data_IF_209829762159
#
_entry.id   IF_209829762159
#
_cell.length_a   1.000
_cell.length_b   1.000
_cell.length_c   1.000
_cell.angle_alpha   90.00
_cell.angle_beta   90.00
_cell.angle_gamma   90.00
#
_symmetry.space_group_name_H-M   'P 1'
#
loop_
_entity.id
_entity.type
_entity.pdbx_description
1 polymer ?
#
# COMPACT_ATOMS: atom_id res chain seq x y z
N UNK A 1 -6.22 17.38 -19.10
CA UNK A 1 -4.71 17.66 -18.44
C UNK A 1 -5.08 16.41 -17.16
N UNK A 2 -6.28 15.91 -16.49
CA UNK A 2 -6.51 15.62 -15.52
C UNK A 2 -5.76 13.81 -15.83
N UNK A 3 -6.43 13.21 -17.47
CA UNK A 3 -5.95 11.52 -17.78
C UNK A 3 -4.18 11.63 -17.52
N UNK A 4 -3.97 12.51 -17.83
CA UNK A 4 -2.61 13.23 -18.34
C UNK A 4 -1.57 13.19 -16.95
N UNK A 5 -1.75 13.37 -16.27
CA UNK A 5 -1.63 13.62 -14.55
C UNK A 5 -1.60 12.46 -14.03
N UNK A 6 -2.97 11.72 -14.07
CA UNK A 6 -3.08 10.47 -13.08
C UNK A 6 -2.31 9.52 -13.91
N UNK A 7 -2.82 9.34 -15.32
CA UNK A 7 -1.47 8.02 -16.25
C UNK A 7 -0.09 8.40 -15.66
N UNK A 8 0.63 9.46 -15.84
CA UNK A 8 2.00 9.85 -15.88
C UNK A 8 2.64 9.30 -13.98
N UNK A 9 1.55 10.05 -13.15
CA UNK A 9 1.30 9.70 -11.53
C UNK A 9 1.54 8.15 -11.02
N UNK A 10 0.63 7.41 -11.94
CA UNK A 10 0.52 6.45 -12.40
C UNK A 10 1.85 5.22 -12.38
N UNK A 11 2.00 5.79 -13.34
CA UNK A 11 3.59 5.07 -13.92
C UNK A 11 4.73 5.51 -13.15
N UNK A 12 4.76 6.82 -13.00
CA UNK A 12 5.63 7.00 -12.02
C UNK A 12 5.71 6.05 -10.45
N UNK A 13 4.76 5.86 -10.00
CA UNK A 13 4.39 5.31 -9.15
C UNK A 13 4.68 3.74 -9.16
N UNK A 14 4.47 3.13 -10.33
CA UNK A 14 4.94 2.01 -10.79
C UNK A 14 6.20 2.03 -11.07
N UNK A 15 6.88 2.83 -11.56
CA UNK A 15 8.40 2.34 -11.96
C UNK A 15 8.77 2.67 -10.43
N UNK A 16 8.52 3.28 -9.86
CA UNK A 16 8.80 3.37 -8.70
C UNK A 16 8.92 2.52 -7.41
N UNK A 17 7.98 1.50 -7.25
CA UNK A 17 7.58 0.63 -6.84
C UNK A 17 8.63 -0.74 -7.20
N UNK A 18 8.38 -0.83 -8.72
CA UNK A 18 9.41 -2.10 -9.34
C UNK A 18 10.24 -1.57 -8.91
N UNK A 19 10.91 -0.48 -9.30
CA UNK A 19 12.71 -0.65 -8.57
C UNK A 19 12.82 -0.69 -7.39
N UNK A 20 12.05 0.10 -6.58
CA UNK A 20 12.39 -0.27 -4.93
C UNK A 20 12.53 -1.82 -5.22
N UNK A 21 11.10 -2.78 -5.23
CA UNK A 21 11.62 -4.38 -5.67
C UNK A 21 12.44 -4.91 -6.45
N UNK A 22 13.29 -4.53 -6.96
CA UNK A 22 14.12 -4.74 -7.72
C UNK A 22 15.34 -4.64 -6.51
N UNK A 23 15.24 -3.19 -6.21
CA UNK A 23 16.96 -3.17 -5.41
C UNK A 23 16.80 -3.71 -4.01
N UNK A 24 15.17 -3.99 -3.55
CA UNK A 24 15.60 -4.70 -2.47
C UNK A 24 15.56 -6.73 -3.17
N UNK A 25 15.22 -7.25 -3.98
CA UNK A 25 15.71 -8.25 -4.68
C UNK A 25 17.09 -8.48 -3.99
N UNK A 26 17.67 -7.54 -5.48
CA UNK A 26 19.24 -7.20 -5.09
C UNK A 26 20.06 -7.02 -3.83
N UNK A 27 19.66 -6.55 -3.09
CA UNK A 27 20.24 -6.24 -1.69
C UNK A 27 19.88 -7.26 -1.21
N UNK A 28 19.13 -8.34 -0.75
CA UNK A 28 18.39 -9.39 -0.86
C UNK A 28 19.59 -10.59 -0.71
N UNK A 29 19.85 -10.90 -2.17
CA UNK A 29 20.74 -11.41 -2.94
C UNK A 29 21.78 -11.20 -2.90
N UNK A 30 22.62 -10.17 -2.78
CA UNK A 30 23.78 -9.61 -2.78
C UNK A 30 24.26 -9.92 -1.73
N UNK A 31 23.72 -9.80 -0.15
CA UNK A 31 24.34 -9.77 1.09
C UNK A 31 23.53 -10.41 1.74
N UNK A 32 22.90 -11.76 0.98
CA UNK A 32 22.69 -13.07 1.71
C UNK A 32 23.85 -13.90 2.51
N UNK A 33 25.03 -14.24 1.81
CA UNK A 33 26.19 -14.66 2.15
C UNK A 33 26.24 -13.93 3.39
N UNK A 34 26.64 -13.04 3.84
CA UNK A 34 27.02 -11.95 5.16
C UNK A 34 26.22 -12.10 5.81
N UNK A 35 25.13 -11.54 5.68
CA UNK A 35 23.69 -11.57 6.78
C UNK A 35 22.47 -12.22 6.79
N UNK A 36 22.55 -13.42 5.88
CA UNK A 36 21.54 -14.51 5.86
C UNK A 36 20.44 -14.13 5.07
N UNK A 37 19.52 -14.59 4.42
CA UNK A 37 18.49 -14.05 3.75
C UNK A 37 17.49 -13.03 4.72
N UNK A 38 17.25 -11.87 4.18
CA UNK A 38 15.94 -10.71 4.32
C UNK A 38 14.71 -11.24 3.76
N UNK A 39 13.72 -11.88 4.98
CA UNK A 39 12.63 -12.04 4.67
C UNK A 39 11.75 -10.63 4.57
N UNK A 40 12.01 -9.98 5.04
CA UNK A 40 11.32 -8.48 4.64
C UNK A 40 11.63 -8.36 3.28
N UNK A 41 13.16 -8.08 2.87
CA UNK A 41 13.28 -7.96 1.77
C UNK A 41 12.63 -8.57 0.96
N UNK A 42 12.60 -10.24 0.88
CA UNK A 42 12.22 -11.04 -0.02
C UNK A 42 10.42 -10.26 -0.02
N UNK A 43 9.66 -10.00 0.68
CA UNK A 43 8.34 -9.98 1.09
C UNK A 43 8.14 -8.80 0.52
N UNK A 44 8.86 -7.84 0.45
CA UNK A 44 8.75 -6.42 0.19
C UNK A 44 8.88 -6.41 -1.28
N UNK A 45 9.66 -7.34 -1.89
CA UNK A 45 10.21 -7.36 -3.25
C UNK A 45 8.98 -7.98 -4.13
N UNK A 46 8.31 -8.77 -3.44
CA UNK A 46 7.05 -9.72 -4.22
C UNK A 46 6.15 -8.88 -3.90
N UNK A 47 5.87 -7.99 -2.86
CA UNK A 47 4.76 -7.28 -2.88
C UNK A 47 5.07 -6.03 -3.98
N UNK A 48 6.25 -5.42 -3.91
CA UNK A 48 6.72 -4.08 -5.13
C UNK A 48 6.04 -5.04 -6.88
N UNK A 49 6.74 -6.61 -6.76
CA UNK A 49 6.39 -7.52 -8.14
C UNK A 49 5.21 -7.45 -8.29
N UNK A 50 4.05 -7.14 -7.41
CA UNK A 50 2.69 -7.24 -7.85
C UNK A 50 2.23 -5.68 -8.05
N UNK A 51 2.39 -4.80 -7.15
CA UNK A 51 2.14 -3.31 -7.33
C UNK A 51 2.29 -2.21 -8.48
N UNK A 52 3.62 -2.85 -8.72
CA UNK A 52 4.62 -1.96 -9.59
C UNK A 52 4.16 -2.09 -10.77
N UNK A 53 3.63 -3.20 -11.64
CA UNK A 53 3.29 -3.56 -12.74
C UNK A 53 1.74 -3.07 -12.72
N UNK A 54 1.02 -3.64 -11.31
CA UNK A 54 -0.12 -2.83 -11.48
C UNK A 54 -0.58 -1.27 -11.89
N UNK A 55 0.38 -0.82 -11.27
CA UNK A 55 -0.07 1.24 -11.63
C UNK A 55 0.85 1.17 -12.92
N UNK A 56 1.66 0.21 -13.32
CA UNK A 56 1.91 0.87 -14.48
C UNK A 56 0.98 0.44 -15.68
N UNK A 57 0.28 -0.59 -15.86
CA UNK A 57 -1.00 -0.98 -16.61
C UNK A 57 -2.27 -0.18 -16.38
N UNK A 58 -2.31 0.26 -15.76
CA UNK A 58 -3.28 0.98 -14.67
C UNK A 58 -2.63 2.76 -15.32
N UNK A 59 -1.76 3.03 -15.25
CA UNK A 59 -1.18 4.30 -15.63
C UNK A 59 -1.01 4.38 -17.36
N UNK A 60 -0.93 3.13 -18.12
CA UNK A 60 -0.85 3.17 -19.17
C UNK A 60 -2.11 3.15 -20.17
N UNK A 61 -3.10 2.57 -19.23
CA UNK A 61 -4.25 2.58 -19.48
C UNK A 61 -5.63 3.86 -19.73
N UNK A 62 -5.41 4.46 -18.23
CA UNK A 62 -5.97 6.12 -18.24
C UNK A 62 -5.21 6.79 -19.34
N UNK A 63 -3.87 6.56 -19.72
CA UNK A 63 -3.20 7.22 -20.92
C UNK A 63 -3.81 6.97 -22.35
N UNK A 64 -4.45 5.98 -22.32
CA UNK A 64 -4.93 5.32 -23.43
C UNK A 64 -6.28 5.77 -23.67
N UNK A 65 -6.73 6.32 -22.67
CA UNK A 65 -8.27 7.02 -22.31
C UNK A 65 -9.10 6.55 -21.66
N UNK A 66 -8.62 5.56 -20.94
CA UNK A 66 -9.63 4.94 -19.94
C UNK A 66 -10.31 5.75 -18.88
N UNK A 67 -11.37 5.81 -18.46
CA UNK A 67 -12.17 6.66 -17.43
C UNK A 67 -11.04 6.35 -16.08
N UNK A 68 -11.31 7.00 -15.43
CA UNK A 68 -11.04 7.50 -13.84
C UNK A 68 -11.51 8.21 -12.87
N UNK A 69 -12.48 7.30 -12.02
CA UNK A 69 -13.14 8.09 -10.82
C UNK A 69 -11.62 9.10 -9.78
N UNK A 70 -12.55 9.96 -9.61
CA UNK A 70 -12.34 11.16 -8.81
C UNK A 70 -11.89 11.04 -7.89
N UNK A 71 -12.70 9.37 -6.48
CA UNK A 71 -11.98 8.97 -5.88
C UNK A 71 -11.01 8.71 -5.97
N UNK A 72 -10.53 7.75 -7.09
CA UNK A 72 -9.23 7.22 -7.59
C UNK A 72 -7.87 8.09 -7.59
N UNK A 73 -8.67 9.72 -8.07
CA UNK A 73 -7.53 10.61 -8.12
C UNK A 73 -7.48 10.85 -7.19
N UNK A 74 -8.33 11.30 -5.75
CA UNK A 74 -7.98 11.90 -4.89
C UNK A 74 -7.08 10.92 -3.19
N UNK A 75 -7.45 9.80 -3.77
CA UNK A 75 -6.34 8.75 -2.86
C UNK A 75 -4.88 8.62 -3.94
N UNK A 76 -5.26 8.98 -4.73
CA UNK A 76 -3.71 8.87 -4.89
C UNK A 76 -2.86 9.72 -4.93
N UNK A 77 -3.51 11.30 -4.55
CA UNK A 77 -2.94 12.26 -3.97
C UNK A 77 -2.51 12.10 -2.63
N UNK A 78 -3.66 11.70 -1.71
CA UNK A 78 -3.47 11.79 -0.49
C UNK A 78 -1.98 10.47 -0.26
N UNK A 79 -1.99 9.46 -0.74
CA UNK A 79 -0.68 8.16 -0.52
C UNK A 79 0.76 9.15 -1.09
N UNK A 80 0.71 10.25 -2.19
CA UNK A 80 1.55 10.30 -3.25
C UNK A 80 2.39 11.18 -2.01
N UNK A 81 2.08 11.58 -0.64
CA UNK A 81 3.73 12.13 -0.19
C UNK A 81 4.25 11.25 0.87
N UNK A 82 3.62 10.33 1.51
CA UNK A 82 4.08 9.46 1.70
C UNK A 82 4.94 8.20 1.07
N UNK A 83 4.72 8.14 -0.19
CA UNK A 83 5.22 7.19 -1.68
C UNK A 83 6.56 8.25 -1.72
N UNK A 84 6.42 9.02 -2.11
CA UNK A 84 7.64 9.83 -2.74
C UNK A 84 8.76 9.95 -1.43
N UNK A 85 8.19 10.28 0.08
CA UNK A 85 9.04 10.64 1.26
C UNK A 85 9.74 9.12 1.14
N UNK A 86 9.42 7.77 1.21
CA UNK A 86 9.70 6.53 1.30
C UNK A 86 10.33 6.40 0.34
N UNK A 87 10.28 6.82 -0.95
CA UNK A 87 11.10 6.38 -2.47
C UNK A 87 12.05 7.07 -2.22
N UNK A 88 12.73 8.24 -1.89
CA UNK A 88 13.61 9.49 -1.74
C UNK A 88 14.15 8.72 -0.46
N UNK A 89 13.61 8.75 0.42
CA UNK A 89 15.27 8.18 1.81
C UNK A 89 15.49 6.34 0.72
N UNK A 90 15.35 6.15 0.25
CA UNK A 90 15.94 5.24 -0.12
C UNK A 90 16.78 5.03 -1.16
N UNK A 91 16.11 6.29 -2.25
CA UNK A 91 17.48 6.22 -2.89
C UNK A 91 18.78 7.01 -2.34
N UNK A 92 18.10 7.93 -1.56
CA UNK A 92 19.45 8.41 -0.67
C UNK A 92 19.91 7.46 0.16
N UNK A 93 20.13 6.38 0.67
CA UNK A 93 20.47 5.59 1.24
C UNK A 93 21.25 4.39 0.18
N UNK A 94 20.48 4.19 -0.99
CA UNK A 94 21.97 3.39 -2.07
C UNK A 94 22.88 4.20 -2.52
N UNK A 95 22.61 6.00 -2.94
CA UNK A 95 23.30 6.67 -3.18
C UNK A 95 25.03 6.82 -1.86
N UNK A 96 24.54 5.77 -0.51
CA UNK A 96 25.58 6.06 0.34
C UNK A 96 25.31 7.62 1.42
N UNK A 97 24.13 8.19 0.97
CA UNK A 97 23.73 8.86 1.97
C UNK A 97 22.66 8.10 3.43
N UNK A 98 22.17 9.12 3.91
CA UNK A 98 21.90 8.84 5.77
C UNK A 98 20.19 7.93 5.52
N UNK A 99 19.28 8.63 4.57
CA UNK A 99 18.24 7.62 3.82
C UNK A 99 17.36 7.54 5.56
N UNK A 100 17.32 7.06 6.46
CA UNK A 100 16.89 6.98 7.65
C UNK A 100 17.11 8.20 8.47
N UNK A 101 15.64 8.72 8.96
CA UNK A 101 15.63 10.31 9.30
C UNK A 101 15.04 9.99 10.81
N UNK A 102 15.24 10.36 11.99
CA UNK A 102 14.70 10.68 13.10
C UNK A 102 13.45 11.75 13.71
N UNK A 103 12.40 11.28 13.41
CA UNK A 103 11.69 12.94 13.69
C UNK A 103 11.17 13.38 15.61
N UNK A 104 11.49 14.26 16.24
CA UNK A 104 11.10 14.44 17.04
C UNK A 104 9.79 15.11 16.95
N UNK A 105 8.65 14.87 16.74
CA UNK A 105 7.05 15.04 16.74
C UNK A 105 6.56 14.81 17.85
N UNK A 106 5.78 16.11 18.52
CA UNK A 106 5.30 15.62 19.54
C UNK A 106 4.00 14.83 19.13
N UNK A 107 3.38 13.80 20.23
CA UNK A 107 2.34 12.47 20.01
C UNK A 107 1.14 14.15 19.77
N UNK A 108 1.06 14.83 20.23
CA UNK A 108 -0.12 15.86 19.88
C UNK A 108 -0.15 15.67 18.40
N UNK A 109 0.72 16.30 17.58
CA UNK A 109 0.92 16.35 16.37
C UNK A 109 0.99 15.12 15.62
N UNK A 110 1.52 14.19 15.89
CA UNK A 110 1.47 13.14 15.23
C UNK A 110 0.21 12.08 14.78
N UNK A 111 -0.56 12.61 16.25
CA UNK A 111 -2.27 12.04 16.41
C UNK A 111 -3.02 12.99 15.37
N UNK A 112 -2.79 14.21 15.62
CA UNK A 112 -3.45 15.29 14.33
C UNK A 112 -3.31 14.82 12.91
N UNK A 113 -2.27 14.60 12.58
CA UNK A 113 -1.50 14.11 11.26
C UNK A 113 -2.40 12.48 11.23
N UNK A 114 -2.46 11.58 11.70
CA UNK A 114 -3.13 10.65 11.65
C UNK A 114 -4.29 10.45 11.86
N UNK A 115 -4.70 11.18 12.66
CA UNK A 115 -6.24 11.86 12.46
C UNK A 115 -6.99 12.01 11.67
N UNK A 116 -6.53 13.29 10.53
CA UNK A 116 -6.80 13.80 9.70
C UNK A 116 -6.97 13.24 8.55
N UNK A 117 -5.74 12.26 8.31
CA UNK A 117 -5.90 11.09 7.36
C UNK A 117 -7.11 10.06 6.94
N UNK A 118 -7.04 9.65 8.69
CA UNK A 118 -7.89 8.84 8.77
C UNK A 118 -9.64 9.56 8.60
N UNK A 119 -9.81 10.60 8.54
CA UNK A 119 -10.53 11.31 8.63
C UNK A 119 -11.26 11.32 6.73
N UNK A 120 -9.67 11.86 6.34
CA UNK A 120 -10.09 11.85 4.76
C UNK A 120 -9.88 10.04 4.18
N UNK A 121 -9.70 9.74 4.40
CA UNK A 121 -9.66 8.37 4.23
C UNK A 121 -10.97 7.76 4.40
N UNK A 122 -11.67 7.86 5.88
CA UNK A 122 -12.98 7.58 5.65
C UNK A 122 -13.97 8.38 4.76
N UNK A 123 -13.78 9.81 4.47
CA UNK A 123 -14.62 10.66 3.92
C UNK A 123 -14.33 9.93 2.55
N UNK A 124 -13.37 9.13 1.58
CA UNK A 124 -13.15 9.19 0.69
C UNK A 124 -13.59 7.53 0.09
N UNK A 125 -13.58 6.81 1.14
CA UNK A 125 -14.33 5.86 1.24
C UNK A 125 -15.76 5.48 1.32
N UNK A 126 -16.18 6.43 1.79
CA UNK A 126 -17.59 6.96 2.21
C UNK A 126 -18.17 7.17 0.68
N UNK A 127 -17.32 8.47 0.32
CA UNK A 127 -17.56 8.83 -1.03
C UNK A 127 -17.37 7.69 -1.87
N UNK A 128 -16.81 6.99 -2.03
CA UNK A 128 -16.53 6.13 -3.34
C UNK A 128 -17.55 5.10 -3.79
N UNK A 129 -18.40 4.60 -1.94
CA UNK A 129 -19.27 3.84 -1.69
C UNK A 129 -20.84 4.44 -1.73
N UNK A 130 -20.88 5.97 -2.25
CA UNK A 130 -21.87 6.77 -2.11
C UNK A 130 -22.05 7.11 -3.64
N UNK A 131 -21.45 6.86 -5.04
CA UNK A 131 -21.34 7.08 -6.34
C UNK A 131 -22.63 6.39 -6.47
N UNK A 132 -23.19 6.70 -7.68
CA UNK A 132 -24.67 6.38 -8.33
C UNK A 132 -23.62 4.69 -9.08
N UNK A 133 -23.97 3.94 -8.14
CA UNK A 133 -23.88 2.35 -8.92
C UNK A 133 -23.27 1.63 -8.50
N UNK A 134 -22.82 2.33 -7.35
CA UNK A 134 -22.53 1.47 -5.89
C UNK A 134 -23.34 0.53 -4.75
N UNK A 135 -24.40 0.29 -5.67
CA UNK A 135 -25.44 -0.48 -4.99
C UNK A 135 -24.97 -1.65 -4.36
N UNK A 136 -24.67 -1.92 -2.93
CA UNK A 136 -24.59 -3.61 -2.31
C UNK A 136 -25.39 -4.13 -1.84
N UNK A 137 -26.12 -4.85 -2.54
CA UNK A 137 -27.23 -5.92 -2.39
C UNK A 137 -26.96 -6.88 -1.08
N UNK A 138 -27.38 -6.00 -0.18
CA UNK A 138 -27.19 -6.81 1.06
C UNK A 138 -28.28 -8.63 1.77
N UNK A 139 -29.20 -8.27 0.71
CA UNK A 139 -30.52 -9.40 0.40
C UNK A 139 -30.68 -9.15 -1.16
N UNK A 140 -29.98 -10.57 -1.47
CA UNK A 140 -30.77 -11.14 -2.63
C UNK A 140 -32.10 -11.56 -2.99
N UNK A 141 -33.41 -10.09 -3.14
CA UNK A 141 -34.97 -10.42 -3.57
C UNK A 141 -34.63 -10.76 -4.84
N UNK A 142 -35.94 -11.03 -5.09
CA UNK A 142 -36.36 -10.93 -6.34
C UNK A 142 -36.52 -9.36 -7.00
N UNK A 143 -36.61 -8.96 -6.60
CA UNK A 143 -36.96 -7.63 -7.23
C UNK A 143 -35.44 -7.05 -7.33
N UNK A 144 -34.36 -7.16 -6.43
CA UNK A 144 -33.17 -6.22 -7.14
C UNK A 144 -32.45 -7.49 -8.14
N UNK A 145 -32.73 -9.02 -8.55
CA UNK A 145 -32.35 -9.55 -9.15
C UNK A 145 -33.24 -8.91 -10.72
N UNK A 146 -34.24 -8.34 -10.57
CA UNK A 146 -35.03 -8.00 -11.63
C UNK A 146 -34.52 -6.07 -11.79
N UNK A 147 -34.46 -5.67 -10.73
CA UNK A 147 -33.13 -4.78 -11.43
C UNK A 147 -31.95 -4.54 -11.95
N UNK A 148 -31.16 -5.73 -11.52
CA UNK A 148 -30.29 -6.12 -12.41
C UNK A 148 -29.86 -6.26 -13.75
N UNK A 149 -31.15 -6.88 -14.49
CA UNK A 149 -31.19 -7.31 -15.57
C UNK A 149 -31.59 -6.07 -16.57
N UNK A 150 -32.07 -4.59 -15.83
CA UNK A 150 -33.14 -3.56 -16.21
C UNK A 150 -31.66 -2.40 -16.04
N UNK A 151 -30.66 -2.29 -15.39
CA UNK A 151 -29.67 -1.68 -15.37
C UNK A 151 -28.25 -1.86 -15.25
N UNK A 152 -27.45 -2.77 -15.94
CA UNK A 152 -26.22 -3.43 -16.03
C UNK A 152 -24.80 -2.75 -15.41
N UNK A 153 -24.89 -1.66 -14.92
CA UNK A 153 -24.00 -1.35 -14.84
C UNK A 153 -23.94 -0.17 -13.30
N UNK A 154 -24.70 -0.63 -12.83
CA UNK A 154 -25.21 0.52 -11.63
C UNK A 154 -24.77 -0.45 -10.39
N UNK A 155 -24.06 -1.80 -9.98
CA UNK A 155 -24.13 -2.87 -9.10
C UNK A 155 -22.98 -3.46 -8.89
N UNK A 156 -22.41 -3.24 -7.58
CA UNK A 156 -20.94 -4.09 -7.47
C UNK A 156 -21.15 -5.53 -7.60
N UNK A 157 -20.04 -6.25 -8.60
CA UNK A 157 -20.17 -7.41 -8.54
C UNK A 157 -19.66 -8.04 -7.91
N UNK A 158 -19.95 -8.41 -6.64
CA UNK A 158 -19.34 -9.38 -5.26
C UNK A 158 -18.80 -10.44 -5.84
N UNK A 159 -19.70 -10.71 -6.86
CA UNK A 159 -18.95 -12.55 -7.36
C UNK A 159 -17.83 -11.79 -8.02
N UNK A 160 -17.48 -11.12 -8.42
CA UNK A 160 -16.47 -10.75 -9.26
C UNK A 160 -15.17 -11.21 -8.54
N UNK A 161 -13.52 -11.93 -9.46
CA UNK A 161 -12.89 -12.08 -9.03
C UNK A 161 -11.71 -10.52 -8.58
N UNK A 162 -11.87 -9.74 -9.07
CA UNK A 162 -11.65 -8.63 -8.98
C UNK A 162 -11.86 -7.96 -7.90
N UNK A 163 -13.28 -8.23 -7.22
CA UNK A 163 -13.83 -7.09 -6.06
C UNK A 163 -13.26 -8.51 -5.04
N UNK A 164 -13.23 -9.35 -4.86
CA UNK A 164 -12.46 -10.10 -3.90
C UNK A 164 -10.57 -9.81 -3.68
N UNK A 165 -10.45 -9.94 -4.99
CA UNK A 165 -8.87 -9.38 -4.70
C UNK A 165 -8.41 -8.32 -4.43
N UNK A 166 -9.41 -7.00 -4.47
CA UNK A 166 -9.17 -6.15 -4.34
C UNK A 166 -9.44 -5.59 -2.66
N UNK A 167 -10.93 -6.30 -2.28
CA UNK A 167 -10.87 -6.53 -1.05
C UNK A 167 -10.39 -7.34 0.17
N UNK A 168 -9.32 -8.52 -0.63
CA UNK A 168 -8.35 -9.20 0.55
C UNK A 168 -7.16 -8.28 0.54
N UNK A 169 -6.74 -7.62 -1.05
CA UNK A 169 -5.66 -6.78 -0.65
C UNK A 169 -5.44 -5.54 0.16
N UNK A 170 -7.08 -4.81 0.18
CA UNK A 170 -7.19 -3.95 1.32
C UNK A 170 -7.29 -4.46 2.96
N UNK A 171 -8.03 -5.48 3.02
CA UNK A 171 -7.58 -5.95 4.85
C UNK A 171 -5.93 -6.02 4.58
N UNK A 172 -5.24 -7.00 3.54
CA UNK A 172 -3.94 -7.25 3.88
C UNK A 172 -2.88 -6.58 4.22
N UNK A 173 -3.42 -5.37 3.21
CA UNK A 173 -2.18 -3.80 3.60
C UNK A 173 -2.74 -3.09 4.34
N UNK A 174 -3.83 -2.99 4.91
CA UNK A 174 -4.32 -2.89 5.85
C UNK A 174 -3.86 -3.04 7.39
N UNK A 175 -3.54 -4.38 7.38
CA UNK A 175 -2.92 -5.23 8.32
C UNK A 175 -1.71 -4.72 8.86
N UNK A 176 -0.85 -4.93 7.48
CA UNK A 176 0.80 -4.75 7.23
C UNK A 176 0.99 -2.88 7.92
N UNK A 177 -0.14 -2.37 7.54
CA UNK A 177 0.02 -0.59 7.84
C UNK A 177 -0.41 -0.58 9.44
N UNK A 178 -1.09 -1.38 9.69
CA UNK A 178 -1.50 -1.51 11.55
C UNK A 178 -0.12 -1.60 12.07
N UNK A 179 0.74 -3.23 11.59
CA UNK A 179 1.83 -3.41 12.36
C UNK A 179 2.91 -2.34 12.52
N UNK A 180 3.15 -2.25 10.95
CA UNK A 180 4.12 -1.03 11.39
C UNK A 180 3.72 -0.18 12.16
N UNK A 181 2.84 0.51 11.82
CA UNK A 181 1.93 1.59 12.89
C UNK A 181 2.44 1.35 14.50
N UNK A 182 1.93 0.59 14.94
CA UNK A 182 2.09 -0.07 15.89
C UNK A 182 3.84 0.13 16.61
N UNK A 183 4.55 -0.28 15.54
CA UNK A 183 5.94 -0.49 15.65
C UNK A 183 6.60 1.29 15.85
N UNK A 184 5.78 2.01 14.92
CA UNK A 184 6.19 3.21 15.25
C UNK A 184 5.83 3.76 16.43
N UNK A 185 4.47 3.30 17.09
CA UNK A 185 4.31 4.00 18.59
C UNK A 185 4.93 3.05 19.51
N UNK A 186 5.09 1.85 19.17
CA UNK A 186 6.29 0.93 20.46
C UNK A 186 7.51 1.99 20.16
N UNK A 187 8.36 2.15 19.70
CA UNK A 187 9.58 2.87 19.13
C UNK A 187 9.34 4.44 19.67
N UNK A 188 8.65 5.02 19.29
CA UNK A 188 8.25 6.23 19.97
C UNK A 188 8.42 6.18 21.31
N UNK A 189 7.90 5.25 22.17
CA UNK A 189 7.55 5.42 23.88
C UNK A 189 8.89 4.76 24.24
N UNK A 190 9.54 4.45 23.57
CA UNK A 190 11.17 3.28 23.96
C UNK A 190 12.08 4.45 23.78
N UNK A 191 12.30 5.48 22.95
CA UNK A 191 12.96 6.43 22.44
C UNK A 191 12.92 7.80 22.19
N UNK A 192 11.56 7.93 22.27
CA UNK A 192 10.96 9.57 22.29
C UNK A 192 10.77 9.88 20.98
N UNK A 193 11.66 8.82 19.62
CA UNK A 193 11.50 9.68 18.53
C UNK A 193 11.06 8.21 17.16
N UNK A 194 9.90 9.17 15.85
CA UNK A 194 9.66 8.64 15.23
C UNK A 194 10.67 8.46 13.99
N UNK A 195 10.46 7.02 13.21
CA UNK A 195 11.10 6.59 12.26
C UNK A 195 10.57 7.27 10.83
N UNK A 196 11.12 8.31 10.01
CA UNK A 196 10.61 9.05 8.83
C UNK A 196 10.19 7.61 7.79
N UNK A 197 10.93 7.35 7.41
CA UNK A 197 10.76 6.07 6.66
C UNK A 197 9.93 5.13 6.65
N UNK A 198 10.15 4.15 8.01
CA UNK A 198 8.42 3.74 8.76
C UNK A 198 7.48 4.49 8.79
N UNK A 199 6.90 5.59 8.84
CA UNK A 199 5.73 6.61 8.77
C UNK A 199 5.59 6.32 7.73
N UNK A 200 6.45 6.88 7.13
CA UNK A 200 6.64 6.74 5.31
C UNK A 200 5.53 5.33 4.59
N UNK A 201 6.60 4.16 5.01
CA UNK A 201 6.06 2.74 4.66
C UNK A 201 4.44 2.31 4.98
N UNK A 202 4.15 3.36 6.18
CA UNK A 202 3.17 3.00 7.56
C UNK A 202 2.05 3.58 6.22
N UNK A 203 2.03 4.97 5.68
CA UNK A 203 1.41 5.46 5.29
C UNK A 203 1.17 5.09 3.56
N UNK A 204 2.44 4.38 3.32
CA UNK A 204 2.23 3.57 1.93
C UNK A 204 1.08 2.74 1.72
N UNK A 205 0.95 2.06 2.88
CA UNK A 205 0.35 0.75 3.04
C UNK A 205 -1.04 0.82 3.46
N UNK A 206 -1.09 2.31 4.23
CA UNK A 206 -2.58 2.49 4.23
C UNK A 206 -3.06 3.13 3.51
N UNK A 207 -2.68 4.13 2.23
CA UNK A 207 -2.92 4.72 0.99
C UNK A 207 -3.35 3.86 0.09
N UNK A 208 -2.37 2.57 0.30
CA UNK A 208 -2.95 1.52 -0.83
C UNK A 208 -3.86 0.37 -0.39
N UNK A 209 -3.57 0.55 1.15
CA UNK A 209 -5.38 -0.27 1.19
C UNK A 209 -6.42 0.06 0.94
N UNK A 210 -6.29 1.54 1.29
CA UNK A 210 -7.54 2.69 0.65
C UNK A 210 -7.99 2.58 -0.85
N UNK A 211 -6.62 2.49 -1.65
CA UNK A 211 -7.26 2.71 -2.98
C UNK A 211 -7.65 1.36 -3.76
N UNK A 212 -7.46 -0.05 -3.02
CA UNK A 212 -7.87 -1.11 -3.17
C UNK A 212 -9.26 -0.99 -2.75
N UNK A 213 -9.61 -0.17 -1.96
CA UNK A 213 -11.09 -0.18 -1.45
C UNK A 213 -11.52 0.20 -2.54
N UNK A 214 -11.44 1.63 -2.95
CA UNK A 214 -12.01 2.29 -3.88
C UNK A 214 -12.52 1.22 -5.58
N UNK A 215 -11.27 0.90 -5.67
CA UNK A 215 -11.33 -0.08 -6.71
C UNK A 215 -12.46 -1.28 -6.65
N UNK A 216 -12.42 -1.65 -5.89
CA UNK A 216 -13.37 -2.81 -5.41
C UNK A 216 -14.58 -2.81 -5.42
N UNK A 217 -15.04 -0.49 -5.05
CA UNK A 217 -16.53 -0.56 -4.70
C UNK A 217 -16.41 0.53 -6.14
N UNK A 218 -15.79 0.54 -7.35
CA UNK A 218 -15.94 1.44 -8.27
C UNK A 218 -15.70 0.73 -9.68
N UNK A 219 -16.06 -0.39 -9.82
CA UNK A 219 -16.07 -1.22 -10.93
C UNK A 219 -14.72 -1.42 -11.72
N UNK A 220 -13.90 -1.58 -11.03
CA UNK A 220 -12.18 -1.52 -11.13
C UNK A 220 -12.11 -2.61 -12.59
N UNK A 221 -11.09 -2.42 -13.73
CA UNK A 221 -10.73 -2.61 -14.79
C UNK A 221 -9.83 -4.51 -14.78
N UNK A 222 -10.67 -5.02 -15.38
CA UNK A 222 -10.11 -6.90 -15.15
C UNK A 222 -8.77 -6.73 -16.22
N UNK A 223 -7.95 -5.56 -16.44
CA UNK A 223 -6.73 -5.68 -16.97
C UNK A 223 -5.22 -5.81 -16.37
N UNK A 224 -5.58 -5.67 -14.42
CA UNK A 224 -4.96 -5.38 -13.55
C UNK A 224 -5.19 -6.83 -12.32
N UNK A 225 -5.92 -7.17 -12.50
CA UNK A 225 -6.72 -8.59 -12.27
C UNK A 225 -5.16 -9.85 -11.98
N UNK A 226 -4.41 -9.63 -12.95
CA UNK A 226 -3.28 -11.09 -12.78
C UNK A 226 -2.39 -10.32 -12.01
N UNK A 227 -2.02 -9.21 -11.60
CA UNK A 227 -1.14 -8.77 -10.54
C UNK A 227 -2.35 -8.88 -9.25
N UNK A 228 -3.19 -7.88 -8.84
CA UNK A 228 -3.97 -8.37 -7.62
C UNK A 228 -4.31 -9.72 -7.82
N UNK A 229 -4.32 -10.69 -8.14
CA UNK A 229 -3.89 -12.62 -7.79
C UNK A 229 -2.89 -13.29 -7.30
N UNK A 230 -1.34 -11.98 -8.06
CA UNK A 230 -0.47 -12.31 -7.54
C UNK A 230 -0.18 -11.73 -6.54
N UNK A 231 -0.67 -10.33 -5.92
CA UNK A 231 -0.69 -9.44 -4.64
C UNK A 231 -1.44 -10.39 -3.51
N UNK A 232 -1.85 -11.20 -3.92
CA UNK A 232 -2.55 -12.43 -2.78
C UNK A 232 -1.91 -12.80 -1.79
N UNK A 233 -0.85 -13.68 -2.66
CA UNK A 233 0.23 -14.69 -1.67
C UNK A 233 1.43 -13.82 -1.58
N UNK A 234 1.63 -12.73 -2.29
CA UNK A 234 3.01 -11.82 -1.83
C UNK A 234 2.12 -11.32 -0.19
N UNK A 235 1.23 -10.82 -0.69
CA UNK A 235 0.84 -10.00 0.76
C UNK A 235 0.71 -10.77 1.89
N UNK A 236 0.11 -12.09 1.68
CA UNK A 236 -0.01 -13.13 2.71
C UNK A 236 1.07 -13.20 3.41
N UNK A 237 2.32 -13.53 2.60
CA UNK A 237 4.03 -13.60 3.22
C UNK A 237 4.63 -12.78 3.51
N UNK A 238 4.34 -11.10 2.88
CA UNK A 238 4.53 -9.79 3.71
C UNK A 238 3.62 -9.88 5.26
N UNK A 239 2.82 -9.86 5.02
CA UNK A 239 1.75 -9.74 6.53
C UNK A 239 2.69 -11.28 7.39
N UNK A 240 2.64 -11.71 7.14
CA UNK A 240 3.56 -12.94 8.24
C UNK A 240 5.08 -12.48 8.58
N UNK A 241 5.58 -12.11 7.81
CA UNK A 241 7.03 -11.39 7.84
C UNK A 241 6.38 -10.50 8.72
N UNK A 242 6.20 -9.48 8.79
CA UNK A 242 5.79 -8.32 9.46
C UNK A 242 4.97 -8.62 10.76
N UNK A 243 4.12 -9.58 10.93
CA UNK A 243 3.68 -9.95 12.07
C UNK A 243 4.55 -10.44 13.45
N UNK A 244 5.79 -11.23 12.20
CA UNK A 244 7.11 -11.97 13.18
C UNK A 244 7.94 -11.03 13.56
N UNK A 245 8.30 -10.15 12.54
CA UNK A 245 9.10 -8.68 13.10
C UNK A 245 8.35 -8.16 14.38
N UNK A 246 7.04 -8.18 14.31
CA UNK A 246 6.06 -7.07 15.43
C UNK A 246 6.35 -8.41 16.49
N UNK A 247 5.83 -9.27 16.90
CA UNK A 247 5.77 -10.44 17.50
C UNK A 247 7.48 -10.51 18.18
N UNK A 248 8.54 -9.91 17.37
CA UNK A 248 9.85 -10.16 18.25
C UNK A 248 10.10 -11.52 18.23
N UNK A 249 9.56 -12.47 17.04
CA UNK A 249 9.93 -14.39 16.43
C UNK A 249 10.88 -14.13 16.07
N UNK A 250 11.15 -13.56 14.85
CA UNK A 250 12.26 -13.77 13.73
C UNK A 250 13.01 -12.50 13.74
N UNK A 251 14.92 -12.78 13.85
CA UNK A 251 15.31 -12.05 13.28
C UNK A 251 15.51 -11.94 12.06
N UNK A 252 15.54 -10.60 11.73
CA UNK A 252 16.16 -10.47 9.86
C UNK A 252 17.36 -8.77 10.19
N UNK A 253 17.43 -8.32 9.07
CA UNK A 253 18.35 -7.20 8.95
C UNK A 253 18.31 -6.29 9.78
N UNK A 254 16.64 -6.02 9.64
CA UNK A 254 16.56 -4.51 10.20
C UNK A 254 16.46 -4.37 11.51
N UNK A 255 16.16 -5.50 12.50
CA UNK A 255 16.83 -5.54 14.04
C UNK A 255 18.51 -5.20 13.96
N UNK A 256 18.83 -4.07 14.16
CA UNK A 256 19.98 -3.83 14.67
C UNK A 256 20.40 -4.14 16.02
N UNK A 257 21.49 -4.97 16.34
CA UNK A 257 21.72 -5.66 17.53
C UNK A 257 21.38 -4.75 18.61
N UNK A 258 20.95 -5.85 20.10
CA UNK A 258 20.84 -5.55 21.18
C UNK A 258 21.88 -6.63 22.02
N UNK A 259 22.82 -6.93 20.91
CA UNK A 259 23.88 -7.67 21.37
C UNK A 259 25.14 -6.95 20.79
N UNK A 260 25.90 -6.14 21.81
CA UNK A 260 26.78 -6.45 21.61
C UNK A 260 27.47 -5.01 21.14
N UNK A 261 28.02 -3.39 21.84
CA UNK A 261 28.60 -2.73 21.46
C UNK A 261 29.21 -3.14 20.33
N UNK A 262 29.24 -2.10 19.49
CA UNK A 262 30.50 -1.32 18.58
C UNK A 262 31.50 -0.79 19.36
N UNK A 263 32.86 -1.90 18.99
CA UNK A 263 33.91 -1.61 19.44
C UNK A 263 34.55 -0.28 19.30
N UNK A 264 35.34 0.22 19.61
CA UNK A 264 35.50 1.83 19.37
C UNK A 264 36.21 2.32 18.11
#
# INVERSE_FOLDING_TARGET
>A
MMYLVIGLSNLAIGLAYAGLGLLSAWETVSLHRYRGWSRFGIGFSMMAASCGPHHLVHGFQVLQGESVSWSMLAVTLLGLPAGLTFVFLRFETVLGGQGERLIALSPHRAMLLVGGFAITAGWLSAWAMAQPGAYVPFLCTSAELAARVTTPGSWIDLASATFFANVFVTVTYGLVGWYLGDHQVRRYLATGVWSLSGAALTGVFFSCALIHLIDATTHGSGAMLVFDLIGIPASVYFLWVVEQLHSDSVLDWNRRPLVGAAAR
#
